data_IF_769354301156
#
_entry.id   IF_769354301156
#
_cell.length_a   1.000
_cell.length_b   1.000
_cell.length_c   1.000
_cell.angle_alpha   90.00
_cell.angle_beta   90.00
_cell.angle_gamma   90.00
#
_symmetry.space_group_name_H-M   'P 1'
#
loop_
_entity.id
_entity.type
_entity.pdbx_description
1 polymer ?
#
# COMPACT_ATOMS: atom_id res chain seq x y z
N UNK A 1 -6.66 -12.00 -8.47
CA UNK A 1 -5.95 -10.97 -7.31
C UNK A 1 -4.52 -11.85 -6.95
N UNK A 2 -5.29 -12.18 -5.88
CA UNK A 2 -4.64 -12.94 -4.43
C UNK A 2 -3.40 -13.66 -4.97
N UNK A 3 -3.38 -14.41 -5.66
CA UNK A 3 -2.29 -15.05 -6.54
C UNK A 3 -1.16 -14.62 -6.76
N UNK A 4 -1.42 -13.33 -7.32
CA UNK A 4 -0.90 -12.68 -8.09
C UNK A 4 0.04 -11.45 -7.13
N UNK A 5 -0.06 -10.92 -6.32
CA UNK A 5 -0.12 -10.42 -5.06
C UNK A 5 1.11 -11.16 -4.17
N UNK A 6 0.51 -12.29 -3.82
CA UNK A 6 1.72 -13.42 -3.26
C UNK A 6 2.84 -13.89 -3.90
N UNK A 7 2.70 -13.51 -5.49
CA UNK A 7 4.08 -14.40 -6.40
C UNK A 7 5.01 -12.84 -6.43
N UNK A 8 4.28 -11.42 -6.27
CA UNK A 8 4.81 -10.76 -6.41
C UNK A 8 5.63 -10.55 -4.81
N UNK A 9 4.97 -10.36 -3.61
CA UNK A 9 5.60 -10.63 -2.50
C UNK A 9 6.59 -11.59 -2.40
N UNK A 10 6.75 -12.78 -2.93
CA UNK A 10 7.80 -13.59 -3.40
C UNK A 10 8.95 -13.05 -3.78
N UNK A 11 8.83 -12.29 -4.90
CA UNK A 11 9.33 -12.09 -5.64
C UNK A 11 10.42 -11.35 -5.21
N UNK A 12 10.06 -10.15 -4.38
CA UNK A 12 9.93 -9.10 -3.76
C UNK A 12 11.58 -9.80 -2.47
N UNK A 13 11.38 -10.58 -1.53
CA UNK A 13 11.39 -10.96 -0.61
C UNK A 13 12.61 -12.32 -1.01
N UNK A 14 12.74 -12.96 -1.88
CA UNK A 14 13.71 -13.31 -2.92
C UNK A 14 14.55 -12.97 -3.25
N UNK A 15 14.88 -11.46 -3.89
CA UNK A 15 15.43 -10.76 -4.61
C UNK A 15 16.44 -10.38 -3.66
N UNK A 16 16.40 -10.35 -1.94
CA UNK A 16 17.54 -9.58 -1.12
C UNK A 16 17.47 -7.61 -1.76
N UNK A 17 16.59 -7.64 -2.28
CA UNK A 17 16.36 -5.88 -2.23
C UNK A 17 16.43 -5.73 -0.98
N UNK A 18 15.86 -5.64 0.12
CA UNK A 18 15.74 -5.56 1.04
C UNK A 18 16.16 -6.29 2.44
N UNK A 19 17.12 -5.80 3.37
CA UNK A 19 17.89 -6.66 4.15
C UNK A 19 16.96 -7.25 5.15
N UNK A 20 15.75 -6.74 5.17
CA UNK A 20 14.91 -7.39 6.57
C UNK A 20 13.78 -8.44 5.53
N UNK A 21 12.79 -9.26 5.63
CA UNK A 21 11.26 -9.50 5.47
C UNK A 21 10.68 -8.74 4.98
N UNK A 22 9.87 -9.09 4.02
CA UNK A 22 8.48 -8.30 3.36
C UNK A 22 7.26 -8.41 4.15
N UNK A 23 7.01 -7.97 4.96
CA UNK A 23 5.90 -7.99 6.42
C UNK A 23 4.35 -7.68 6.05
N UNK A 24 4.52 -7.23 4.42
CA UNK A 24 3.03 -6.91 3.40
C UNK A 24 2.20 -8.15 3.97
N UNK A 25 1.03 -7.64 4.52
CA UNK A 25 -0.26 -8.95 4.51
C UNK A 25 -0.85 -8.42 3.18
N UNK A 26 -1.39 -10.07 2.89
CA UNK A 26 -2.14 -10.25 2.06
C UNK A 26 -3.77 -10.54 2.51
N UNK A 27 -4.80 -10.23 2.73
CA UNK A 27 -5.93 -10.40 2.88
C UNK A 27 -7.09 -10.38 2.27
N UNK A 28 -7.94 -11.14 2.13
CA UNK A 28 -9.42 -10.92 1.35
C UNK A 28 -9.86 -9.09 1.65
N UNK A 29 -10.43 -8.30 0.82
CA UNK A 29 -10.59 -7.09 0.90
C UNK A 29 -12.03 -6.61 2.02
N UNK A 30 -11.62 -6.10 2.96
CA UNK A 30 -12.63 -5.95 4.28
C UNK A 30 -13.88 -4.96 4.04
N UNK A 31 -14.66 -4.92 4.42
CA UNK A 31 -15.86 -3.72 4.31
C UNK A 31 -14.53 -2.55 4.48
N UNK A 32 -14.75 -1.16 3.49
CA UNK A 32 -14.05 0.23 3.50
C UNK A 32 -15.27 0.84 3.62
N UNK A 33 -14.62 1.39 4.40
CA UNK A 33 -15.43 2.98 4.97
C UNK A 33 -14.77 4.02 4.81
N UNK A 34 -15.64 5.05 3.48
CA UNK A 34 -14.66 6.01 3.09
C UNK A 34 -14.84 7.26 4.28
N UNK A 35 -13.18 7.48 4.12
CA UNK A 35 -12.94 8.50 5.06
C UNK A 35 -13.94 9.94 4.94
N UNK A 36 -14.07 10.69 5.98
CA UNK A 36 -14.77 12.24 5.84
C UNK A 36 -14.06 12.78 4.26
N UNK A 37 -14.90 13.75 4.22
CA UNK A 37 -14.73 14.92 2.89
C UNK A 37 -13.84 15.56 2.98
N UNK A 38 -13.18 16.11 3.74
CA UNK A 38 -12.34 16.48 4.79
C UNK A 38 -10.77 15.79 4.05
N UNK A 39 -10.94 14.44 4.32
CA UNK A 39 -9.42 13.61 3.80
C UNK A 39 -9.35 13.04 2.33
N UNK A 40 -10.96 13.65 1.67
CA UNK A 40 -10.59 13.07 0.12
C UNK A 40 -9.51 14.70 -0.34
N UNK A 41 -8.99 13.42 -1.29
CA UNK A 41 -8.03 14.52 -2.21
C UNK A 41 -7.22 15.72 -1.65
N UNK A 42 -6.90 14.97 -0.16
CA UNK A 42 -6.39 16.01 0.39
C UNK A 42 -4.76 16.66 0.34
N UNK A 43 -4.00 15.87 -0.36
CA UNK A 43 -2.51 16.32 -0.82
C UNK A 43 -2.91 17.62 -2.01
N UNK A 44 -4.28 17.42 -2.68
CA UNK A 44 -4.49 17.65 -3.87
C UNK A 44 -5.15 19.22 -3.98
N UNK A 45 -5.96 19.20 -2.79
CA UNK A 45 -6.73 20.34 -2.29
C UNK A 45 -6.01 21.46 -1.32
N UNK A 46 -4.88 21.37 -0.90
CA UNK A 46 -3.78 21.64 -0.48
C UNK A 46 -2.74 22.51 -0.70
N UNK A 47 -2.33 22.04 -2.26
CA UNK A 47 -1.20 22.20 -3.19
C UNK A 47 -0.33 21.69 -2.78
N UNK A 48 0.06 20.08 -1.66
CA UNK A 48 1.12 19.44 -1.47
C UNK A 48 1.53 18.80 -2.40
N UNK A 49 2.82 18.08 -2.87
CA UNK A 49 2.73 17.30 -3.58
C UNK A 49 3.53 15.68 -2.89
N UNK A 50 3.67 16.31 -1.47
CA UNK A 50 4.48 14.86 -0.77
C UNK A 50 4.01 14.90 0.89
N UNK A 51 3.57 13.84 1.07
CA UNK A 51 3.22 13.86 3.04
C UNK A 51 4.83 12.80 3.62
N UNK A 52 6.13 12.89 3.50
CA UNK A 52 6.58 12.22 4.32
C UNK A 52 6.75 10.70 3.47
N UNK A 53 7.15 10.86 2.33
CA UNK A 53 7.91 10.23 1.01
C UNK A 53 8.85 10.51 0.54
#
# INVERSE_FOLDING_TARGET
QKSTAEASRKKVDTSRRFGRPVVTQIEPAPKFWRAEEYHQRYLQKRGKSHCAI
#
